data_IF_675272844258
#
_entry.id   IF_675272844258
#
_cell.length_a   1.000
_cell.length_b   1.000
_cell.length_c   1.000
_cell.angle_alpha   90.00
_cell.angle_beta   90.00
_cell.angle_gamma   90.00
#
_symmetry.space_group_name_H-M   'P 1'
#
loop_
_entity.id
_entity.type
_entity.pdbx_description
1 polymer ?
#
# COMPACT_ATOMS: atom_id res chain seq x y z
N UNK A 1 -51.77 4.10 -43.49
CA UNK A 1 -52.11 4.09 -44.61
C UNK A 1 -50.28 4.43 -44.69
N UNK A 2 -49.71 2.90 -45.81
CA UNK A 2 -49.40 2.34 -46.66
C UNK A 2 -48.06 3.41 -46.95
N UNK A 3 -47.01 3.13 -47.25
CA UNK A 3 -46.27 1.54 -48.38
C UNK A 3 -45.16 1.42 -48.36
N UNK A 4 -43.56 0.20 -48.12
CA UNK A 4 -43.34 -0.52 -49.27
C UNK A 4 -42.50 0.09 -50.26
N UNK A 5 -41.67 -0.03 -51.10
CA UNK A 5 -40.57 -1.27 -50.80
C UNK A 5 -39.21 -1.15 -51.26
N UNK A 6 -38.14 -2.03 -50.90
CA UNK A 6 -37.17 -2.02 -51.87
C UNK A 6 -36.13 -1.82 -51.88
N UNK A 7 -34.53 -2.29 -52.63
CA UNK A 7 -34.08 -3.23 -52.25
C UNK A 7 -32.05 -3.09 -52.00
N UNK A 8 -31.96 -3.91 -50.97
CA UNK A 8 -30.96 -4.87 -51.74
C UNK A 8 -29.92 -4.70 -52.33
N UNK A 9 -28.43 -5.05 -51.73
CA UNK A 9 -27.51 -5.18 -52.34
C UNK A 9 -26.58 -5.97 -51.20
N UNK A 10 -26.53 -7.32 -51.30
CA UNK A 10 -25.65 -8.26 -50.42
C UNK A 10 -23.82 -8.25 -50.65
N UNK A 11 -23.31 -8.63 -49.47
CA UNK A 11 -22.53 -9.18 -49.84
C UNK A 11 -21.41 -9.37 -48.48
N UNK A 12 -20.64 -11.18 -48.28
CA UNK A 12 -20.53 -11.39 -47.35
C UNK A 12 -18.94 -11.18 -46.71
N UNK A 13 -18.67 -10.49 -45.40
CA UNK A 13 -17.47 -10.65 -44.97
C UNK A 13 -17.20 -12.01 -44.06
N UNK A 14 -16.16 -12.82 -44.23
CA UNK A 14 -16.21 -14.49 -43.72
C UNK A 14 -15.68 -14.14 -42.35
N UNK A 15 -15.71 -14.04 -41.36
CA UNK A 15 -14.99 -13.82 -40.07
C UNK A 15 -14.32 -15.48 -39.60
N UNK A 16 -13.13 -15.44 -39.94
CA UNK A 16 -12.74 -16.78 -39.32
C UNK A 16 -12.31 -16.89 -37.88
N UNK A 17 -13.14 -17.87 -36.92
CA UNK A 17 -12.83 -17.69 -35.57
C UNK A 17 -11.61 -18.54 -35.33
N UNK A 18 -10.80 -18.08 -34.65
CA UNK A 18 -9.56 -18.49 -34.11
C UNK A 18 -9.57 -19.14 -32.91
N UNK A 19 -9.63 -19.98 -32.64
CA UNK A 19 -9.77 -21.10 -31.68
C UNK A 19 -8.14 -21.68 -31.62
N UNK A 20 -7.99 -20.69 -30.45
CA UNK A 20 -6.82 -21.29 -30.00
C UNK A 20 -6.56 -22.57 -29.18
N UNK A 21 -6.47 -23.80 -29.58
CA UNK A 21 -6.33 -25.09 -29.16
C UNK A 21 -5.13 -25.14 -28.04
N UNK A 22 -5.45 -25.60 -26.47
CA UNK A 22 -5.26 -25.76 -25.51
C UNK A 22 -3.99 -26.92 -25.81
N UNK A 23 -2.66 -26.59 -25.89
CA UNK A 23 -1.52 -27.89 -25.83
C UNK A 23 -1.59 -29.27 -24.75
N UNK A 24 -2.43 -30.62 -24.77
CA UNK A 24 -1.89 -31.35 -24.11
C UNK A 24 -0.51 -31.43 -24.33
N UNK A 25 0.05 -32.30 -22.84
CA UNK A 25 1.45 -32.87 -22.41
C UNK A 25 1.72 -34.38 -23.01
N UNK A 26 2.90 -34.53 -23.58
CA UNK A 26 3.59 -35.13 -24.37
C UNK A 26 3.29 -36.83 -23.23
N UNK A 27 2.76 -38.18 -23.50
CA UNK A 27 2.58 -39.40 -23.22
C UNK A 27 4.13 -39.93 -23.34
N UNK A 28 4.75 -40.88 -22.81
CA UNK A 28 5.74 -41.71 -23.40
C UNK A 28 5.32 -43.25 -23.51
N UNK A 29 5.59 -43.39 -24.67
CA UNK A 29 6.10 -44.82 -25.29
C UNK A 29 4.98 -46.17 -24.39
N UNK A 30 4.55 -46.95 -25.52
CA UNK A 30 3.34 -47.91 -25.31
C UNK A 30 4.76 -48.77 -24.88
N UNK A 31 4.76 -49.17 -23.64
CA UNK A 31 5.21 -50.81 -23.09
C UNK A 31 4.05 -51.71 -22.91
N UNK A 32 3.87 -52.20 -24.04
CA UNK A 32 2.82 -53.38 -24.43
C UNK A 32 2.97 -54.85 -23.82
N UNK A 33 3.21 -54.45 -22.43
CA UNK A 33 2.94 -56.03 -21.43
C UNK A 33 2.62 -55.62 -20.21
N UNK A 34 1.50 -54.39 -19.67
CA UNK A 34 1.44 -54.33 -18.35
C UNK A 34 -0.40 -54.45 -18.72
N UNK A 35 -1.33 -55.51 -18.43
CA UNK A 35 -2.44 -55.40 -18.10
C UNK A 35 -2.75 -55.64 -16.59
N UNK A 36 -3.58 -54.31 -15.91
CA UNK A 36 -4.13 -54.41 -14.13
C UNK A 36 -5.02 -55.16 -15.06
N UNK A 37 -5.61 -56.10 -13.73
CA UNK A 37 -6.65 -57.27 -13.42
C UNK A 37 -7.73 -55.89 -13.61
N UNK A 38 -8.73 -56.34 -14.19
CA UNK A 38 -10.23 -55.93 -14.37
C UNK A 38 -10.76 -55.88 -12.69
N UNK A 39 -10.59 -54.58 -12.36
CA UNK A 39 -11.17 -54.21 -10.42
C UNK A 39 -12.86 -54.55 -11.12
N UNK A 40 -13.51 -55.53 -10.05
CA UNK A 40 -14.90 -55.23 -10.20
C UNK A 40 -15.38 -54.06 -10.05
N UNK A 41 -16.43 -53.78 -10.34
CA UNK A 41 -17.00 -51.94 -10.01
C UNK A 41 -18.14 -51.95 -9.66
N UNK A 42 -18.22 -52.71 -8.44
CA UNK A 42 -18.98 -52.89 -6.89
C UNK A 42 -19.15 -51.74 -6.61
N UNK A 43 -20.22 -50.64 -6.06
CA UNK A 43 -19.90 -49.69 -5.48
C UNK A 43 -19.52 -50.44 -4.01
N UNK A 44 -18.70 -49.90 -3.80
CA UNK A 44 -17.99 -50.29 -2.02
C UNK A 44 -19.20 -50.17 -1.22
N UNK A 45 -19.52 -50.51 -0.19
CA UNK A 45 -20.73 -49.84 1.05
C UNK A 45 -20.01 -48.87 1.75
N UNK A 46 -20.51 -47.65 1.70
CA UNK A 46 -20.32 -46.63 2.39
C UNK A 46 -20.31 -47.34 4.40
N UNK A 47 -19.21 -47.94 4.54
CA UNK A 47 -18.69 -47.41 6.01
C UNK A 47 -18.22 -46.84 6.40
N UNK A 48 -19.14 -45.59 7.02
CA UNK A 48 -19.02 -44.39 7.33
C UNK A 48 -18.04 -44.42 8.72
N UNK A 49 -16.44 -45.04 8.35
CA UNK A 49 -16.02 -44.40 9.75
C UNK A 49 -16.06 -43.86 10.37
N UNK A 50 -16.59 -43.49 11.46
CA UNK A 50 -16.54 -42.08 12.18
C UNK A 50 -15.11 -41.51 12.76
N UNK A 51 -14.29 -40.99 12.09
CA UNK A 51 -13.23 -40.19 12.71
C UNK A 51 -13.94 -39.50 13.95
N UNK A 52 -12.72 -39.90 14.74
CA UNK A 52 -12.87 -39.32 15.90
C UNK A 52 -12.93 -37.73 16.45
N UNK A 53 -13.95 -37.34 16.79
CA UNK A 53 -13.54 -35.60 16.94
C UNK A 53 -13.15 -35.56 18.04
N UNK A 54 -12.41 -34.81 18.40
CA UNK A 54 -11.91 -34.29 19.39
C UNK A 54 -12.74 -33.54 20.40
N UNK A 55 -12.96 -34.27 21.89
CA UNK A 55 -14.19 -33.87 22.69
C UNK A 55 -13.71 -32.66 23.02
N UNK A 56 -14.80 -32.10 23.18
CA UNK A 56 -15.24 -30.20 23.22
C UNK A 56 -14.27 -30.37 24.32
N UNK A 57 -14.24 -31.28 25.71
CA UNK A 57 -13.87 -31.07 26.76
C UNK A 57 -11.74 -30.93 26.72
N UNK A 58 -11.86 -32.08 25.79
CA UNK A 58 -10.37 -31.86 25.13
C UNK A 58 -9.62 -30.36 24.72
N UNK A 59 -10.46 -29.96 24.26
CA UNK A 59 -10.50 -28.55 23.10
C UNK A 59 -10.64 -27.54 24.33
N UNK A 60 -11.50 -27.50 25.50
CA UNK A 60 -11.83 -26.25 26.95
C UNK A 60 -10.13 -26.46 27.59
N UNK A 61 -9.83 -27.54 27.76
CA UNK A 61 -8.57 -28.25 28.63
C UNK A 61 -7.13 -27.79 27.26
N UNK A 62 -7.08 -27.62 26.66
CA UNK A 62 -5.85 -27.30 25.75
C UNK A 62 -6.37 -25.66 26.10
N UNK A 63 -7.43 -25.18 26.06
CA UNK A 63 -7.31 -23.78 25.79
C UNK A 63 -7.11 -23.48 27.45
N UNK A 64 -7.33 -24.05 28.29
CA UNK A 64 -6.77 -23.29 29.55
C UNK A 64 -5.23 -23.72 30.03
N UNK A 65 -4.71 -24.43 29.14
CA UNK A 65 -3.39 -24.76 29.37
C UNK A 65 -2.71 -23.42 28.58
N UNK A 66 -3.16 -22.98 27.45
CA UNK A 66 -2.31 -22.26 26.42
C UNK A 66 -3.10 -20.35 27.56
N UNK A 67 -4.27 -20.35 28.23
CA UNK A 67 -4.16 -19.55 28.96
C UNK A 67 -3.48 -19.29 30.14
N UNK A 68 -2.97 -20.13 30.91
CA UNK A 68 -2.27 -20.41 31.70
C UNK A 68 -0.56 -20.15 31.81
N UNK A 69 -0.18 -20.50 30.27
CA UNK A 69 0.89 -20.18 29.65
C UNK A 69 1.02 -18.88 29.27
N UNK A 70 0.11 -17.92 29.22
CA UNK A 70 0.28 -16.45 28.37
C UNK A 70 -0.08 -15.49 29.88
N UNK A 71 -0.79 -16.15 30.64
CA UNK A 71 -0.37 -15.74 32.14
C UNK A 71 1.04 -15.70 32.16
N UNK A 72 1.45 -16.37 32.35
CA UNK A 72 3.23 -17.22 33.02
C UNK A 72 3.92 -16.04 32.00
N UNK A 73 3.28 -15.83 30.37
CA UNK A 73 4.29 -15.37 29.98
C UNK A 73 4.50 -13.34 30.10
N UNK A 74 3.28 -13.46 30.42
CA UNK A 74 2.75 -11.92 30.86
C UNK A 74 3.27 -11.17 32.13
N UNK A 75 3.03 -11.89 33.05
CA UNK A 75 3.86 -12.31 34.45
C UNK A 75 5.64 -11.91 34.15
N UNK A 76 6.13 -12.82 33.42
CA UNK A 76 7.87 -13.02 33.13
C UNK A 76 7.80 -10.98 32.46
N UNK A 77 7.21 -10.64 31.39
CA UNK A 77 7.35 -9.56 30.92
C UNK A 77 7.03 -8.25 31.63
N UNK A 78 5.99 -8.35 32.43
CA UNK A 78 6.04 -7.01 33.52
C UNK A 78 7.37 -7.24 34.92
N UNK A 79 7.89 -8.02 34.54
CA UNK A 79 8.92 -8.34 35.40
C UNK A 79 10.30 -8.09 34.95
N UNK A 80 10.36 -8.18 33.71
CA UNK A 80 11.33 -7.58 33.02
C UNK A 80 11.07 -6.14 32.64
N UNK A 81 10.16 -5.78 32.10
CA UNK A 81 9.86 -4.09 32.18
C UNK A 81 10.32 -3.32 33.48
N UNK A 82 9.93 -3.79 34.88
CA UNK A 82 10.17 -3.60 35.88
C UNK A 82 11.48 -3.47 36.31
N UNK A 83 12.35 -4.34 35.80
CA UNK A 83 13.88 -4.58 35.86
C UNK A 83 14.51 -3.46 35.49
N UNK A 84 13.79 -3.51 33.83
CA UNK A 84 14.43 -2.46 33.17
C UNK A 84 14.36 -0.93 33.53
N UNK A 85 13.28 -0.79 34.44
CA UNK A 85 12.94 0.79 34.77
C UNK A 85 13.93 0.56 35.81
N UNK A 86 14.23 -0.22 36.61
CA UNK A 86 14.63 0.29 37.51
C UNK A 86 16.30 0.46 37.14
N UNK A 87 17.04 -0.10 36.15
CA UNK A 87 18.25 -0.42 35.95
C UNK A 87 18.50 1.20 34.74
N UNK A 88 17.47 1.91 34.11
CA UNK A 88 17.03 3.35 33.95
C UNK A 88 17.58 3.88 34.89
N UNK A 89 16.95 4.07 35.77
CA UNK A 89 17.15 4.67 37.26
C UNK A 89 18.51 4.52 37.74
N UNK A 90 19.25 3.68 37.85
CA UNK A 90 20.39 3.58 38.12
C UNK A 90 21.78 3.69 37.12
N UNK A 91 21.13 4.21 35.99
CA UNK A 91 22.48 4.09 35.16
C UNK A 91 22.55 5.79 34.81
N UNK A 92 21.74 6.52 35.46
CA UNK A 92 22.20 7.92 35.26
C UNK A 92 22.96 8.49 36.26
N UNK A 93 24.20 9.08 35.45
CA UNK A 93 25.11 9.84 36.15
C UNK A 93 25.00 10.71 36.24
N UNK A 94 24.72 11.66 37.91
CA UNK A 94 24.26 12.93 38.06
C UNK A 94 24.91 14.21 37.19
N UNK A 95 24.20 14.96 36.67
CA UNK A 95 24.74 15.90 35.96
C UNK A 95 24.35 17.56 36.99
N UNK A 96 25.43 17.83 37.70
CA UNK A 96 25.79 19.59 38.48
C UNK A 96 25.02 20.47 36.85
N UNK A 97 23.85 20.38 36.93
CA UNK A 97 23.31 21.76 36.73
C UNK A 97 21.61 21.50 36.89
N UNK A 98 20.85 22.53 37.59
CA UNK A 98 19.86 22.87 38.03
C UNK A 98 18.77 22.96 36.22
N UNK A 99 18.30 21.95 35.83
CA UNK A 99 17.44 21.64 34.75
C UNK A 99 16.13 21.04 34.92
N UNK A 100 15.27 22.21 34.30
CA UNK A 100 13.58 22.38 34.94
C UNK A 100 12.77 20.97 35.41
N UNK A 101 12.05 21.22 36.16
CA UNK A 101 11.04 20.45 36.39
C UNK A 101 10.81 19.66 35.21
N UNK A 102 11.22 18.44 35.18
CA UNK A 102 10.42 17.37 34.00
C UNK A 102 8.99 17.40 34.93
N UNK A 103 7.87 17.94 34.30
CA UNK A 103 6.74 18.04 34.61
C UNK A 103 6.57 16.74 34.29
N UNK A 104 6.24 16.61 36.05
CA UNK A 104 5.36 14.87 36.39
C UNK A 104 3.84 15.76 36.05
N UNK A 105 3.81 14.86 34.45
CA UNK A 105 2.20 14.64 33.56
C UNK A 105 1.29 14.40 34.53
N UNK A 106 1.21 15.49 35.14
CA UNK A 106 -0.11 15.02 36.00
C UNK A 106 -1.39 14.42 35.62
N UNK A 107 -1.47 13.20 35.74
CA UNK A 107 -2.73 12.19 35.55
C UNK A 107 -3.93 12.99 35.37
N UNK A 108 -3.88 14.05 36.33
CA UNK A 108 -5.18 15.31 36.49
C UNK A 108 -5.63 16.37 35.13
N UNK A 109 -4.25 16.70 35.07
CA UNK A 109 -4.08 17.49 33.62
C UNK A 109 -4.47 16.80 32.52
N UNK A 110 -3.52 15.53 32.52
CA UNK A 110 -3.78 14.56 30.93
C UNK A 110 -4.92 14.33 31.29
N UNK A 111 -5.88 14.01 32.46
CA UNK A 111 -7.56 13.66 32.62
C UNK A 111 -8.18 15.03 31.82
N UNK A 112 -7.81 16.09 32.39
CA UNK A 112 -8.49 17.20 31.86
C UNK A 112 -8.51 17.61 30.71
N UNK A 113 -7.34 17.21 30.06
CA UNK A 113 -7.01 17.55 29.00
C UNK A 113 -7.88 17.12 27.98
N UNK A 114 -7.70 15.59 28.16
CA UNK A 114 -8.75 14.55 27.89
C UNK A 114 -10.21 14.26 27.54
N UNK A 115 -10.85 15.17 28.85
CA UNK A 115 -11.88 15.68 28.62
C UNK A 115 -12.48 17.07 28.47
N UNK A 116 -11.33 17.79 28.24
CA UNK A 116 -11.65 19.14 27.14
C UNK A 116 -11.65 18.89 25.72
N UNK A 117 -10.97 17.78 25.45
CA UNK A 117 -11.05 17.28 24.24
C UNK A 117 -12.13 16.59 23.85
N UNK A 118 -12.83 16.20 24.66
CA UNK A 118 -14.19 15.79 24.13
C UNK A 118 -14.41 14.25 24.62
N UNK A 119 -13.31 13.94 25.41
CA UNK A 119 -13.43 12.44 25.99
C UNK A 119 -14.00 11.05 25.37
N UNK A 120 -13.90 11.17 23.77
CA UNK A 120 -14.24 10.48 23.03
C UNK A 120 -12.74 9.18 23.09
N UNK A 121 -12.97 8.18 22.93
CA UNK A 121 -11.78 7.14 22.63
C UNK A 121 -11.34 8.13 21.19
N UNK A 122 -9.76 8.26 20.50
CA UNK A 122 -9.63 8.87 18.96
C UNK A 122 -10.31 8.53 17.99
N UNK A 123 -10.98 9.34 17.02
CA UNK A 123 -11.70 8.65 16.56
C UNK A 123 -10.66 7.59 15.70
N UNK A 124 -10.58 6.47 15.10
CA UNK A 124 -10.18 5.82 13.92
C UNK A 124 -9.48 6.67 13.03
N UNK A 125 -10.06 7.61 12.73
CA UNK A 125 -9.80 8.94 11.62
C UNK A 125 -8.66 9.62 12.47
N UNK A 126 -8.77 9.65 13.36
CA UNK A 126 -7.49 10.83 13.99
C UNK A 126 -6.43 9.70 14.28
N UNK A 127 -6.73 8.87 14.72
CA UNK A 127 -5.52 7.57 15.05
C UNK A 127 -5.06 7.08 13.56
N UNK A 128 -4.98 6.86 12.32
CA UNK A 128 -5.12 6.87 11.08
C UNK A 128 -3.93 8.07 10.75
N UNK A 129 -4.66 9.35 11.36
CA UNK A 129 -4.28 10.57 10.95
C UNK A 129 -2.88 10.76 11.47
N UNK A 130 -3.01 10.53 12.45
CA UNK A 130 -1.50 10.43 13.76
C UNK A 130 -0.25 9.55 13.28
N UNK A 131 -0.76 8.11 12.67
CA UNK A 131 -0.14 7.65 12.36
C UNK A 131 0.83 7.91 10.63
N UNK A 132 -0.27 8.58 9.81
CA UNK A 132 0.28 9.10 8.65
C UNK A 132 0.98 10.30 8.74
N UNK A 133 0.70 11.25 9.91
CA UNK A 133 1.81 11.90 10.57
C UNK A 133 3.06 11.28 10.77
N UNK A 134 3.25 10.59 12.06
CA UNK A 134 4.23 9.76 12.03
C UNK A 134 5.32 8.93 11.20
N UNK A 135 4.59 8.48 10.02
CA UNK A 135 5.47 8.19 8.71
C UNK A 135 5.90 9.02 8.22
N UNK A 136 4.79 9.89 7.98
CA UNK A 136 5.93 11.50 7.48
C UNK A 136 6.96 11.71 7.79
N UNK A 137 7.28 11.93 8.88
CA UNK A 137 7.99 12.89 9.67
C UNK A 137 9.16 11.07 10.06
N UNK A 138 9.06 10.33 9.88
CA UNK A 138 10.39 9.59 10.03
C UNK A 138 10.49 8.90 8.30
N UNK A 139 9.84 9.09 7.31
CA UNK A 139 10.60 9.24 6.16
C UNK A 139 11.15 10.77 5.30
N UNK A 140 10.03 11.94 6.22
CA UNK A 140 11.42 13.04 6.27
C UNK A 140 12.45 13.45 6.52
N UNK A 141 13.27 12.47 7.80
CA UNK A 141 14.56 11.93 8.21
C UNK A 141 15.37 11.60 7.30
N UNK A 142 14.66 10.19 6.78
CA UNK A 142 15.21 9.64 5.67
C UNK A 142 15.66 10.56 4.64
N UNK A 143 14.78 11.24 3.63
CA UNK A 143 14.88 12.11 2.74
C UNK A 143 15.72 12.94 2.90
N UNK A 144 15.83 13.72 4.13
CA UNK A 144 17.21 14.81 4.30
C UNK A 144 18.12 14.52 4.58
N UNK A 145 18.30 12.48 4.68
CA UNK A 145 20.09 11.94 5.17
C UNK A 145 19.96 11.48 3.56
N UNK A 146 19.58 11.94 2.50
CA UNK A 146 19.65 11.36 1.40
C UNK A 146 18.85 9.66 0.97
N UNK A 147 18.80 9.40 2.06
CA UNK A 147 18.17 7.55 2.13
C UNK A 147 16.97 7.91 1.22
N UNK A 148 16.63 7.45 0.26
CA UNK A 148 15.02 8.39 -0.22
C UNK A 148 14.98 6.82 -0.51
N UNK A 149 14.87 5.54 -0.70
CA UNK A 149 14.92 3.97 -0.68
C UNK A 149 14.14 3.45 0.52
N UNK A 150 15.07 4.52 1.96
CA UNK A 150 14.10 3.92 3.20
C UNK A 150 13.14 4.52 3.33
N UNK A 151 12.84 5.99 2.54
CA UNK A 151 11.68 7.13 2.84
C UNK A 151 10.71 6.67 1.92
N UNK A 152 10.86 5.80 0.76
CA UNK A 152 9.75 4.98 0.03
C UNK A 152 8.90 3.80 0.72
N UNK A 153 10.63 2.77 1.22
CA UNK A 153 10.03 1.95 1.66
C UNK A 153 8.80 2.29 3.16
N UNK A 154 9.13 3.16 4.07
CA UNK A 154 8.11 3.77 5.16
C UNK A 154 6.96 4.03 4.16
N UNK A 155 6.75 5.04 2.90
CA UNK A 155 5.52 5.55 2.27
C UNK A 155 4.78 4.82 1.40
N UNK A 156 5.42 3.33 0.94
CA UNK A 156 5.04 2.64 -0.10
C UNK A 156 3.42 2.54 -0.15
N UNK A 157 3.01 2.73 1.08
CA UNK A 157 1.44 2.51 0.94
C UNK A 157 0.56 3.92 0.82
N UNK A 158 1.81 4.80 0.86
CA UNK A 158 1.18 6.49 1.24
C UNK A 158 0.20 6.74 -0.33
N UNK A 159 -0.72 6.76 -0.09
CA UNK A 159 -1.76 5.92 -1.76
C UNK A 159 -2.76 7.36 -2.09
N UNK A 160 -2.44 8.24 -1.14
CA UNK A 160 -3.63 9.69 -0.99
C UNK A 160 -4.44 9.11 -0.12
N UNK A 161 -5.01 7.67 0.73
CA UNK A 161 -6.12 8.07 1.75
C UNK A 161 -7.17 8.66 1.41
N UNK A 162 -7.62 9.27 2.39
CA UNK A 162 -8.54 9.80 2.93
C UNK A 162 -9.00 11.42 1.80
N UNK A 163 -8.05 11.66 1.15
CA UNK A 163 -7.42 12.95 0.75
C UNK A 163 -6.54 13.90 1.57
N UNK A 164 -6.84 13.75 2.93
CA UNK A 164 -6.21 14.68 4.02
C UNK A 164 -4.71 15.04 3.88
N UNK A 165 -5.03 16.65 4.33
CA UNK A 165 -3.44 16.97 3.89
C UNK A 165 -2.15 16.74 4.07
N UNK A 166 -2.06 15.40 5.22
CA UNK A 166 -0.81 14.36 5.51
C UNK A 166 -0.71 13.47 4.68
N UNK A 167 -2.19 13.24 4.38
CA UNK A 167 -1.49 11.82 3.03
C UNK A 167 -1.37 12.43 1.78
N UNK A 168 -2.03 13.59 1.36
CA UNK A 168 -1.14 14.45 0.19
C UNK A 168 0.20 14.84 0.16
N UNK A 169 0.42 15.19 1.43
CA UNK A 169 1.90 15.46 1.90
C UNK A 169 2.99 14.39 1.83
N UNK A 170 2.25 12.93 2.45
CA UNK A 170 2.72 11.59 2.14
C UNK A 170 2.71 11.30 1.01
N UNK A 171 1.83 11.20 -0.48
CA UNK A 171 1.89 10.93 -1.33
C UNK A 171 2.99 11.84 -2.28
N UNK A 172 3.44 12.97 -1.79
CA UNK A 172 4.09 13.83 -2.28
C UNK A 172 5.34 13.87 -2.36
N UNK A 173 6.09 13.51 -0.43
CA UNK A 173 7.35 12.84 -0.43
C UNK A 173 7.64 12.19 -1.14
N UNK A 174 6.55 10.88 -1.05
CA UNK A 174 6.85 9.28 -1.75
C UNK A 174 7.41 9.39 -3.50
N UNK A 175 6.38 10.56 -3.82
CA UNK A 175 6.93 10.68 -5.31
C UNK A 175 8.37 11.60 -5.64
N UNK A 176 8.70 12.30 -4.94
CA UNK A 176 10.08 13.10 -4.73
C UNK A 176 11.25 11.76 -4.45
N UNK A 177 10.73 11.36 -3.37
CA UNK A 177 11.70 9.88 -3.06
C UNK A 177 12.08 9.03 -4.40
N UNK A 178 11.27 8.49 -5.34
CA UNK A 178 11.28 7.92 -6.21
C UNK A 178 11.80 8.95 -7.07
N UNK A 179 11.68 10.02 -7.15
CA UNK A 179 11.97 10.84 -8.60
C UNK A 179 13.78 11.12 -8.63
N UNK A 180 14.03 11.06 -7.17
CA UNK A 180 15.50 11.28 -6.92
C UNK A 180 16.10 9.59 -6.94
N UNK A 181 15.52 8.73 -6.99
CA UNK A 181 15.74 6.96 -7.06
C UNK A 181 15.96 7.16 -8.77
N UNK A 182 15.25 7.99 -9.59
CA UNK A 182 15.36 7.59 -10.85
C UNK A 182 13.96 6.65 -11.41
N UNK A 183 13.53 5.69 -10.59
CA UNK A 183 12.71 5.28 -10.61
C UNK A 183 11.55 5.90 -11.48
N UNK A 184 11.84 5.77 -13.04
CA UNK A 184 10.79 6.81 -13.55
C UNK A 184 9.04 5.96 -13.45
N UNK A 185 8.73 4.91 -14.33
CA UNK A 185 7.71 4.22 -14.17
C UNK A 185 6.69 4.69 -12.47
N UNK A 186 7.57 4.66 -11.41
CA UNK A 186 6.47 4.76 -9.98
C UNK A 186 6.00 6.43 -9.97
N UNK A 187 7.30 7.32 -10.71
CA UNK A 187 7.17 8.54 -10.71
C UNK A 187 5.97 8.90 -11.86
N UNK A 188 5.84 8.31 -13.01
CA UNK A 188 4.43 7.79 -13.23
C UNK A 188 3.20 7.75 -12.94
N UNK A 189 3.18 6.61 -12.67
CA UNK A 189 1.91 6.11 -11.76
C UNK A 189 1.77 7.10 -10.49
N UNK A 190 2.45 7.14 -9.48
CA UNK A 190 2.45 7.96 -8.45
C UNK A 190 1.98 9.74 -8.97
N UNK A 191 2.33 10.14 -9.62
CA UNK A 191 2.20 11.23 -10.17
C UNK A 191 0.98 11.88 -10.98
N UNK A 192 0.43 11.17 -11.66
CA UNK A 192 -1.01 10.81 -12.07
C UNK A 192 -1.87 10.90 -11.05
N UNK A 193 -1.28 9.50 -9.95
CA UNK A 193 -3.14 9.63 -9.26
C UNK A 193 -2.55 11.15 -8.26
N UNK A 194 -1.52 11.50 -7.94
CA UNK A 194 -1.49 12.80 -7.31
C UNK A 194 -2.04 13.92 -8.12
N UNK A 195 -2.09 14.08 -9.14
CA UNK A 195 -2.61 15.38 -9.81
C UNK A 195 -3.62 15.18 -10.01
N UNK A 196 -4.95 14.02 -9.99
CA UNK A 196 -5.76 12.98 -10.03
C UNK A 196 -6.24 13.72 -8.46
N UNK A 197 -6.22 13.45 -7.91
CA UNK A 197 -6.06 13.24 -6.39
C UNK A 197 -6.33 14.54 -5.50
N UNK A 198 -5.48 15.02 -5.84
CA UNK A 198 -5.35 16.51 -5.18
C UNK A 198 -4.49 17.75 -6.47
N UNK A 199 -5.80 17.93 -7.68
CA UNK A 199 -5.15 18.49 -8.47
C UNK A 199 -5.62 20.27 -7.55
N UNK A 200 -5.86 20.44 -6.87
CA UNK A 200 -5.90 22.10 -6.01
C UNK A 200 -4.65 22.81 -5.30
N UNK A 201 -4.10 21.61 -5.68
CA UNK A 201 -2.55 21.91 -4.34
C UNK A 201 -1.53 22.23 -5.19
N UNK A 202 -0.63 23.44 -4.61
CA UNK A 202 0.30 23.90 -5.10
C UNK A 202 1.44 23.02 -5.90
N UNK A 203 1.46 21.85 -5.39
CA UNK A 203 2.37 20.59 -5.92
C UNK A 203 2.04 20.02 -6.85
N UNK A 204 0.43 20.03 -7.31
CA UNK A 204 0.01 19.31 -8.64
C UNK A 204 0.98 19.46 -9.96
N UNK A 205 1.36 20.95 -10.15
CA UNK A 205 1.77 21.56 -11.48
C UNK A 205 3.38 20.64 -11.22
N UNK A 206 3.85 20.45 -10.23
CA UNK A 206 5.43 20.27 -10.14
C UNK A 206 5.31 18.37 -10.35
N UNK A 207 4.45 17.71 -9.91
CA UNK A 207 3.75 16.38 -9.86
C UNK A 207 4.29 16.23 -11.67
N UNK A 208 3.16 16.74 -12.04
CA UNK A 208 3.09 16.79 -13.64
C UNK A 208 3.83 16.80 -14.31
N UNK A 209 4.97 17.50 -13.81
CA UNK A 209 6.09 18.46 -14.92
C UNK A 209 7.26 16.99 -14.89
N UNK A 210 6.98 16.33 -13.40
CA UNK A 210 7.79 15.28 -12.96
C UNK A 210 7.26 14.24 -13.67
N UNK A 211 6.01 13.81 -14.22
CA UNK A 211 5.61 12.91 -15.09
C UNK A 211 6.07 12.88 -16.55
N UNK A 212 6.16 14.06 -16.34
CA UNK A 212 6.76 14.71 -18.43
C UNK A 212 8.16 14.33 -18.47
N UNK A 213 9.25 14.74 -17.39
CA UNK A 213 10.71 14.76 -17.47
C UNK A 213 10.91 13.12 -17.34
N UNK A 214 9.90 12.01 -16.50
CA UNK A 214 10.10 10.73 -16.48
C UNK A 214 9.89 10.07 -17.79
N UNK A 215 8.51 10.63 -18.82
CA UNK A 215 8.48 10.05 -19.54
C UNK A 215 9.69 10.68 -21.20
N UNK A 216 10.09 11.78 -20.69
CA UNK A 216 11.11 12.24 -22.02
C UNK A 216 12.29 11.17 -21.20
N UNK A 217 12.95 10.43 -20.38
CA UNK A 217 13.60 10.18 -20.05
C UNK A 217 13.83 8.40 -20.35
N UNK A 218 12.54 8.10 -20.40
CA UNK A 218 12.07 7.16 -20.77
C UNK A 218 11.75 6.93 -22.65
N UNK A 219 12.43 7.61 -23.61
CA UNK A 219 12.33 8.07 -24.66
C UNK A 219 10.50 7.93 -25.06
N UNK A 220 9.88 8.36 -24.37
CA UNK A 220 8.54 8.44 -24.35
C UNK A 220 8.45 9.93 -25.26
N UNK A 221 9.01 10.22 -26.16
CA UNK A 221 9.04 11.84 -26.12
C UNK A 221 7.63 12.58 -26.61
N UNK A 222 6.80 12.29 -27.14
CA UNK A 222 5.39 11.98 -27.78
C UNK A 222 4.67 12.24 -26.48
N UNK A 223 4.24 11.29 -25.84
CA UNK A 223 3.81 11.31 -24.40
C UNK A 223 4.10 12.47 -23.91
N UNK A 224 5.52 12.64 -23.06
CA UNK A 224 5.94 13.58 -22.42
C UNK A 224 5.39 14.79 -23.06
N UNK A 225 5.89 15.09 -24.47
CA UNK A 225 5.06 16.62 -25.22
C UNK A 225 3.75 16.90 -24.72
N UNK A 226 2.67 15.96 -24.84
CA UNK A 226 1.51 15.87 -24.59
C UNK A 226 1.34 16.26 -23.13
N UNK A 227 2.09 15.84 -21.92
CA UNK A 227 1.45 15.90 -20.89
C UNK A 227 2.42 17.31 -20.23
N UNK A 228 3.49 17.76 -20.93
CA UNK A 228 3.29 19.12 -20.95
C UNK A 228 2.67 20.16 -21.22
N UNK A 229 1.94 19.75 -22.42
CA UNK A 229 1.03 20.37 -23.03
C UNK A 229 -0.32 20.64 -22.08
N UNK A 230 -0.72 19.54 -21.54
CA UNK A 230 -1.77 19.06 -20.50
C UNK A 230 -1.46 20.27 -19.36
N UNK A 231 0.08 20.06 -18.81
CA UNK A 231 0.34 20.76 -17.58
C UNK A 231 0.25 22.38 -18.00
N UNK A 232 0.46 22.98 -19.45
CA UNK A 232 0.39 24.27 -19.47
C UNK A 232 -1.25 24.57 -19.96
N UNK A 233 -1.83 23.97 -20.06
CA UNK A 233 -3.43 24.27 -20.44
C UNK A 233 -3.80 24.49 -18.93
N UNK A 234 -3.81 23.24 -18.20
CA UNK A 234 -4.42 22.79 -16.34
C UNK A 234 -3.91 23.76 -15.51
N UNK A 235 -2.38 24.67 -15.65
CA UNK A 235 -2.08 25.09 -14.80
C UNK A 235 -1.07 26.25 -15.63
N UNK A 236 -1.44 27.44 -15.89
CA UNK A 236 -1.02 28.07 -17.01
C UNK A 236 -0.09 29.39 -16.51
N UNK A 237 -0.24 29.65 -15.02
CA UNK A 237 0.43 30.52 -14.43
C UNK A 237 1.35 29.96 -13.22
N UNK A 238 1.56 28.13 -13.20
CA UNK A 238 2.41 27.80 -12.52
C UNK A 238 3.94 28.00 -13.12
N UNK A 239 5.13 27.75 -12.13
CA UNK A 239 6.37 27.81 -12.54
C UNK A 239 7.17 26.33 -13.42
N UNK A 240 5.91 25.54 -12.86
CA UNK A 240 5.97 24.00 -13.42
C UNK A 240 6.01 24.31 -15.23
N UNK A 241 4.81 24.98 -15.67
CA UNK A 241 4.21 25.39 -16.72
C UNK A 241 4.99 26.29 -17.42
N UNK A 242 5.47 27.23 -17.06
CA UNK A 242 7.28 27.64 -17.63
C UNK A 242 8.25 26.77 -17.63
N UNK A 243 8.42 26.25 -16.84
CA UNK A 243 9.62 25.00 -17.34
C UNK A 243 9.10 23.81 -18.50
N UNK A 244 8.09 23.33 -18.29
CA UNK A 244 7.66 23.05 -19.75
C UNK A 244 7.40 23.37 -20.86
N UNK A 245 7.35 24.74 -20.91
CA UNK A 245 7.30 25.35 -22.12
C UNK A 245 8.75 25.57 -22.61
N UNK A 246 9.75 25.64 -21.44
CA UNK A 246 10.78 25.07 -21.99
C UNK A 246 11.53 24.04 -22.43
N UNK A 247 11.01 22.91 -21.59
CA UNK A 247 11.75 21.54 -22.35
C UNK A 247 11.04 21.49 -23.35
N UNK A 248 9.51 22.11 -24.14
CA UNK A 248 9.00 21.56 -25.60
C UNK A 248 9.44 22.16 -26.46
N UNK A 249 10.78 23.23 -26.34
CA UNK A 249 11.61 23.89 -26.81
C UNK A 249 12.91 22.95 -27.67
N UNK A 250 13.48 22.27 -26.32
CA UNK A 250 14.51 21.21 -26.61
C UNK A 250 13.78 20.03 -27.48
N UNK A 251 15.02 20.07 -28.35
CA UNK A 251 14.87 19.22 -29.80
C UNK A 251 15.72 17.31 -29.02
#
# INVERSE_FOLDING_TARGET
MKTLSHSLFLLPLTLLAASCAVSHPHQPADNANFVLPDIPREPLPEKNIPYPRLDEQTQIDHLGIQIARLERTVEELNQRLHTLEQQRTIKRPTPLAPKPKAQHLDDRKLKMNYLANGGGVPSETDSAAQNELRLYNQAQKYYQRNNFSAAVAILKEADGGNGSEIARRNMYLLLQSQQRLGNCESVIEIGNRYANRFRNSPQAPDAMYSIGQCQYKLQQKDIARSTWRKLMQSFPNSEAAKRAAISLKQR
#
